data_IF_225934271593
#
_entry.id   IF_225934271593
#
_cell.length_a   1.000
_cell.length_b   1.000
_cell.length_c   1.000
_cell.angle_alpha   90.00
_cell.angle_beta   90.00
_cell.angle_gamma   90.00
#
_symmetry.space_group_name_H-M   'P 1'
#
loop_
_entity.id
_entity.type
_entity.pdbx_description
1 polymer ?
#
# COMPACT_ATOMS: atom_id res chain seq x y z
N UNK A 1 -15.93 14.97 -45.11
CA UNK A 1 -15.83 15.91 -44.25
C UNK A 1 -14.94 15.22 -43.95
N UNK A 2 -13.44 14.76 -44.21
CA UNK A 2 -12.80 13.45 -43.67
C UNK A 2 -10.96 14.64 -44.06
N UNK A 3 -11.14 15.50 -44.83
CA UNK A 3 -9.80 16.06 -45.40
C UNK A 3 -9.57 17.67 -44.64
N UNK A 4 -9.51 18.06 -43.25
CA UNK A 4 -9.56 19.03 -42.31
C UNK A 4 -8.44 18.56 -41.33
N UNK A 5 -9.11 17.40 -40.81
CA UNK A 5 -7.88 16.61 -39.70
C UNK A 5 -6.62 16.33 -40.36
N UNK A 6 -6.30 15.78 -41.49
CA UNK A 6 -5.50 15.54 -42.07
C UNK A 6 -4.10 16.44 -42.34
N UNK A 7 -4.67 17.71 -42.31
CA UNK A 7 -3.73 19.00 -42.44
C UNK A 7 -3.06 20.01 -41.05
N UNK A 8 -3.78 19.29 -39.70
CA UNK A 8 -3.64 19.55 -38.62
C UNK A 8 -2.96 18.62 -37.92
N UNK A 9 -2.70 17.46 -38.04
CA UNK A 9 -1.71 16.54 -37.82
C UNK A 9 -0.97 16.85 -38.69
N UNK A 10 0.50 16.73 -38.60
CA UNK A 10 1.55 16.73 -39.63
C UNK A 10 2.15 15.27 -40.23
N UNK A 11 1.20 14.77 -40.36
CA UNK A 11 2.01 13.60 -41.22
C UNK A 11 1.66 13.30 -42.90
N UNK A 12 2.42 14.39 -43.46
CA UNK A 12 2.66 14.74 -44.70
C UNK A 12 4.16 15.50 -44.70
N UNK A 13 5.54 14.69 -44.54
CA UNK A 13 6.43 15.11 -45.28
C UNK A 13 7.44 14.21 -44.46
N UNK A 14 7.75 12.89 -45.22
CA UNK A 14 8.57 12.52 -45.98
C UNK A 14 10.24 12.71 -45.44
N UNK A 15 10.96 11.80 -45.01
CA UNK A 15 11.91 11.27 -44.82
C UNK A 15 13.03 12.77 -45.53
N UNK A 16 14.07 13.43 -44.22
CA UNK A 16 15.05 14.19 -44.68
C UNK A 16 16.05 13.72 -43.20
N UNK A 17 17.45 12.94 -43.82
CA UNK A 17 18.53 12.62 -42.98
C UNK A 17 18.82 13.68 -42.73
N UNK A 18 18.75 13.77 -41.06
CA UNK A 18 19.95 14.88 -40.72
C UNK A 18 20.83 14.32 -40.55
N UNK A 19 22.22 14.42 -41.09
CA UNK A 19 23.72 14.30 -41.32
C UNK A 19 24.48 14.62 -40.45
N UNK A 20 25.02 13.56 -39.89
CA UNK A 20 25.75 13.57 -38.27
C UNK A 20 27.23 14.75 -38.87
N UNK A 21 27.07 16.02 -38.38
CA UNK A 21 28.84 16.87 -38.08
C UNK A 21 29.19 16.28 -36.89
N UNK A 22 30.00 15.72 -37.25
CA UNK A 22 31.36 15.35 -36.81
C UNK A 22 32.43 16.86 -36.43
N UNK A 23 31.85 17.92 -35.71
CA UNK A 23 32.73 18.67 -35.82
C UNK A 23 33.69 18.64 -34.69
N UNK A 24 34.91 19.05 -34.98
CA UNK A 24 36.05 18.64 -34.17
C UNK A 24 35.96 19.89 -33.33
N UNK A 25 35.52 19.00 -31.98
CA UNK A 25 35.56 20.31 -30.87
C UNK A 25 37.16 21.14 -30.61
N UNK A 26 37.74 21.73 -31.02
CA UNK A 26 38.96 22.88 -30.54
C UNK A 26 38.91 22.73 -29.08
N UNK A 27 39.78 22.27 -28.68
CA UNK A 27 39.80 22.15 -26.67
C UNK A 27 39.58 23.16 -25.99
N UNK A 28 39.76 24.56 -26.63
CA UNK A 28 39.93 25.99 -25.75
C UNK A 28 38.53 26.20 -26.07
N UNK A 29 37.64 25.99 -26.14
CA UNK A 29 36.09 26.48 -25.89
C UNK A 29 34.91 25.91 -24.63
N UNK A 30 35.98 24.68 -24.37
CA UNK A 30 35.39 24.07 -23.13
C UNK A 30 35.15 24.97 -21.84
N UNK A 31 36.05 26.35 -21.58
CA UNK A 31 35.77 26.88 -20.21
C UNK A 31 35.57 28.02 -20.36
N UNK A 32 34.32 28.07 -21.47
CA UNK A 32 33.05 29.33 -21.33
C UNK A 32 31.51 28.92 -21.23
N UNK A 33 31.72 27.39 -21.40
CA UNK A 33 30.15 27.24 -20.84
C UNK A 33 29.81 26.82 -19.26
N UNK A 34 30.83 27.35 -18.61
CA UNK A 34 30.75 26.87 -16.79
C UNK A 34 30.94 28.25 -16.66
N UNK A 35 30.17 29.19 -15.72
CA UNK A 35 30.32 30.41 -15.04
C UNK A 35 31.36 30.24 -14.03
N UNK A 36 32.25 30.74 -14.13
CA UNK A 36 33.00 30.64 -12.59
C UNK A 36 32.61 30.69 -11.44
N UNK A 37 32.26 29.96 -10.56
CA UNK A 37 30.95 29.60 -9.43
C UNK A 37 31.78 30.71 -8.55
N UNK A 38 30.60 32.01 -8.56
CA UNK A 38 30.67 32.70 -7.66
C UNK A 38 30.74 32.83 -5.70
N UNK A 39 31.55 32.37 -5.21
CA UNK A 39 31.47 32.11 -3.98
C UNK A 39 30.03 32.41 -3.18
N UNK A 40 29.04 31.18 -3.12
CA UNK A 40 27.59 31.71 -2.20
C UNK A 40 28.21 32.30 -1.06
N UNK A 41 27.63 33.33 -0.41
CA UNK A 41 27.55 33.93 0.86
C UNK A 41 26.79 32.68 1.35
N UNK A 42 27.87 31.89 2.17
CA UNK A 42 26.69 31.04 3.32
C UNK A 42 25.81 31.95 4.25
N UNK A 43 24.63 31.13 4.01
CA UNK A 43 23.96 32.10 4.98
C UNK A 43 24.38 32.16 6.30
N UNK A 44 24.86 33.17 7.00
CA UNK A 44 25.81 33.48 8.30
C UNK A 44 24.22 32.19 9.48
N UNK A 45 24.91 30.71 9.66
CA UNK A 45 23.26 30.59 10.87
C UNK A 45 23.86 31.03 12.02
N UNK A 46 22.66 32.35 12.10
CA UNK A 46 22.34 32.84 13.32
C UNK A 46 21.94 31.99 14.57
N UNK A 47 23.67 31.79 15.12
CA UNK A 47 23.64 31.26 16.34
C UNK A 47 22.39 31.29 17.26
N UNK A 48 21.55 30.20 17.66
CA UNK A 48 20.53 29.41 18.43
C UNK A 48 20.34 30.90 19.68
N UNK A 49 19.83 31.75 19.40
CA UNK A 49 19.59 32.61 20.38
C UNK A 49 19.05 31.40 21.94
N UNK A 50 19.95 32.20 23.25
CA UNK A 50 19.68 31.34 23.96
C UNK A 50 18.54 30.73 24.60
N UNK A 51 17.81 29.94 24.37
CA UNK A 51 16.43 29.14 24.87
C UNK A 51 16.56 29.69 26.53
N UNK A 52 15.24 30.93 26.58
CA UNK A 52 15.22 31.49 27.99
C UNK A 52 14.42 29.96 28.59
N UNK A 53 15.41 29.40 29.38
CA UNK A 53 14.12 28.82 30.39
C UNK A 53 13.31 29.12 31.13
N UNK A 54 11.74 28.33 31.04
CA UNK A 54 11.09 28.39 31.44
C UNK A 54 11.14 28.53 33.15
N UNK A 55 10.99 29.78 33.42
CA UNK A 55 10.87 29.83 35.41
C UNK A 55 9.74 29.47 35.96
N UNK A 56 10.13 28.27 36.49
CA UNK A 56 9.28 27.35 37.48
C UNK A 56 8.36 28.39 37.87
N UNK A 57 7.00 28.49 38.04
CA UNK A 57 6.09 28.94 38.92
C UNK A 57 6.00 28.32 40.00
N UNK A 58 6.55 28.41 41.15
CA UNK A 58 6.21 27.21 42.58
C UNK A 58 4.54 27.02 42.99
N UNK A 59 4.28 26.48 42.22
CA UNK A 59 2.68 26.68 42.47
C UNK A 59 2.41 25.08 43.82
N UNK A 60 2.37 25.80 44.86
CA UNK A 60 2.13 25.66 45.92
C UNK A 60 1.56 24.15 45.94
N UNK A 61 1.97 23.35 46.92
CA UNK A 61 1.63 21.89 47.51
C UNK A 61 -0.20 22.85 48.72
N UNK A 62 -1.14 22.56 47.88
CA UNK A 62 -2.36 22.68 48.46
C UNK A 62 -2.87 21.03 48.83
N UNK A 63 -2.01 20.30 49.61
CA UNK A 63 -2.02 19.41 50.59
C UNK A 63 -3.62 19.29 51.69
N UNK A 64 -4.71 19.30 50.47
CA UNK A 64 -6.70 19.34 51.24
C UNK A 64 -6.13 17.34 51.77
N UNK A 65 -6.17 17.23 53.05
CA UNK A 65 -6.76 16.01 53.44
C UNK A 65 -7.97 15.96 53.23
N UNK A 66 -8.62 15.02 52.53
CA UNK A 66 -9.85 14.21 52.78
C UNK A 66 -9.92 13.06 52.56
N UNK A 67 -10.14 12.35 53.99
CA UNK A 67 -9.89 11.22 54.35
C UNK A 67 -11.43 11.06 54.10
N UNK A 68 -12.26 10.18 53.07
CA UNK A 68 -13.26 9.02 53.38
C UNK A 68 -13.20 8.30 52.54
N UNK A 69 -13.06 7.14 52.85
CA UNK A 69 -13.68 5.89 53.22
C UNK A 69 -14.40 5.22 51.53
N UNK A 70 -12.98 3.97 51.16
CA UNK A 70 -13.61 3.04 49.58
C UNK A 70 -15.29 3.14 49.50
N UNK A 71 -15.30 2.77 48.28
CA UNK A 71 -14.84 1.34 48.29
C UNK A 71 -13.96 1.06 46.90
N UNK A 72 -13.81 -0.51 46.61
CA UNK A 72 -12.75 -0.51 45.40
C UNK A 72 -13.62 -0.37 43.82
N UNK A 73 -13.09 0.84 43.65
CA UNK A 73 -13.09 1.16 41.91
C UNK A 73 -11.85 0.45 41.35
N UNK A 74 -11.71 -0.28 40.10
CA UNK A 74 -10.88 -0.45 39.62
C UNK A 74 -10.11 1.15 39.02
N UNK A 75 -8.99 1.27 39.94
CA UNK A 75 -8.25 2.73 39.78
C UNK A 75 -7.34 2.28 38.70
N UNK A 76 -7.69 2.08 37.16
CA UNK A 76 -7.18 2.56 35.91
C UNK A 76 -6.68 3.76 35.66
N UNK A 77 -5.72 4.24 36.61
CA UNK A 77 -5.29 5.77 36.45
C UNK A 77 -4.39 5.55 35.06
N UNK A 78 -5.50 6.71 34.06
CA UNK A 78 -5.07 6.31 32.43
C UNK A 78 -3.46 7.64 32.39
N UNK A 79 -2.60 6.86 31.91
CA UNK A 79 -1.59 7.16 31.93
C UNK A 79 -1.74 8.67 30.85
N UNK A 80 -1.08 10.19 31.33
CA UNK A 80 -0.94 10.95 30.57
C UNK A 80 0.21 10.74 29.49
N UNK A 81 -0.18 10.48 27.86
CA UNK A 81 0.54 10.25 27.32
C UNK A 81 0.92 8.86 26.44
N UNK A 82 0.11 8.37 27.06
CA UNK A 82 -0.45 6.90 26.29
C UNK A 82 -1.76 7.51 25.87
N UNK A 83 -2.05 7.77 24.27
CA UNK A 83 -3.43 8.42 23.90
C UNK A 83 -3.55 7.06 23.18
N UNK A 84 -4.67 6.47 24.21
CA UNK A 84 -6.05 5.15 24.17
C UNK A 84 -6.93 6.73 22.99
N UNK A 85 -6.67 6.15 21.84
CA UNK A 85 -7.41 7.00 20.75
C UNK A 85 -7.96 6.10 20.69
N UNK A 86 -9.16 5.81 20.82
CA UNK A 86 -10.59 5.23 20.35
C UNK A 86 -10.53 4.34 18.49
N UNK A 87 -10.50 2.98 18.38
CA UNK A 87 -10.22 3.09 16.86
C UNK A 87 -11.19 3.65 16.13
N UNK A 88 -10.80 4.24 15.30
CA UNK A 88 -11.94 5.00 14.54
C UNK A 88 -11.92 4.30 13.33
N UNK A 89 -13.50 4.06 12.91
CA UNK A 89 -14.08 3.31 11.85
C UNK A 89 -14.59 4.27 10.86
N UNK A 90 -14.20 4.42 9.76
CA UNK A 90 -15.05 5.48 9.15
C UNK A 90 -15.71 4.37 7.82
N UNK A 91 -16.58 4.90 7.31
CA UNK A 91 -17.26 4.62 5.60
C UNK A 91 -17.22 5.63 4.82
N UNK A 92 -16.80 5.32 3.81
CA UNK A 92 -16.47 5.75 2.55
C UNK A 92 -17.10 5.79 1.08
N UNK A 93 -18.03 6.06 0.72
CA UNK A 93 -18.43 6.05 -0.56
C UNK A 93 -18.01 6.72 -1.64
N UNK A 94 -17.23 6.59 -2.11
CA UNK A 94 -16.57 7.61 -3.46
C UNK A 94 -17.26 7.83 -4.80
N UNK A 95 -17.46 8.22 -5.21
CA UNK A 95 -18.01 8.43 -6.24
C UNK A 95 -16.87 8.80 -7.92
N UNK A 96 -15.42 8.98 -7.72
CA UNK A 96 -14.37 9.13 -8.67
C UNK A 96 -13.22 9.00 -7.53
N UNK A 97 -12.08 8.60 -8.56
CA UNK A 97 -10.58 7.90 -8.30
C UNK A 97 -10.27 9.21 -7.11
N UNK A 98 -10.48 10.44 -7.76
CA UNK A 98 -9.85 11.71 -7.67
C UNK A 98 -9.93 11.55 -5.57
N UNK A 99 -10.98 10.61 -5.08
CA UNK A 99 -11.00 10.86 -4.03
C UNK A 99 -9.75 10.11 -3.23
N UNK A 100 -9.37 8.72 -3.42
CA UNK A 100 -8.19 7.81 -3.41
C UNK A 100 -7.07 8.16 -2.37
N UNK A 101 -6.64 9.40 -3.00
CA UNK A 101 -5.76 10.16 -1.45
C UNK A 101 -5.63 10.52 -0.61
N UNK A 102 -7.48 10.31 -0.28
CA UNK A 102 -7.64 11.31 0.83
C UNK A 102 -7.90 10.15 2.10
N UNK A 103 -8.59 8.90 1.25
CA UNK A 103 -8.90 7.67 1.97
C UNK A 103 -7.34 7.30 2.49
N UNK A 104 -6.39 6.63 1.57
CA UNK A 104 -4.73 6.80 2.23
C UNK A 104 -4.59 8.02 3.25
N UNK A 105 -4.76 8.89 3.09
CA UNK A 105 -4.43 9.89 4.12
C UNK A 105 -5.04 9.67 5.43
N UNK A 106 -6.49 9.61 5.29
CA UNK A 106 -6.85 8.79 6.60
C UNK A 106 -6.64 7.90 7.15
N UNK A 107 -6.39 6.66 6.36
CA UNK A 107 -5.47 5.65 6.71
C UNK A 107 -3.93 5.56 7.79
N UNK A 108 -3.17 6.57 7.22
CA UNK A 108 -2.46 6.92 7.54
C UNK A 108 -2.70 8.00 9.22
N UNK A 109 -4.07 7.80 9.42
CA UNK A 109 -3.84 9.15 10.67
C UNK A 109 -4.56 7.85 11.15
N UNK A 110 -4.37 6.44 11.34
CA UNK A 110 -4.21 5.27 12.14
C UNK A 110 -6.22 5.00 12.42
N UNK A 111 -7.32 5.66 11.16
CA UNK A 111 -8.44 5.41 10.86
C UNK A 111 -8.54 4.28 10.07
N UNK A 112 -9.48 3.29 10.68
CA UNK A 112 -9.72 2.16 9.46
C UNK A 112 -10.70 2.56 8.61
N UNK A 113 -10.61 2.19 7.29
CA UNK A 113 -11.77 2.51 6.49
C UNK A 113 -12.52 1.34 5.78
N UNK A 114 -14.19 1.66 5.52
CA UNK A 114 -15.01 0.43 4.41
C UNK A 114 -15.02 1.47 3.23
N UNK A 115 -14.17 0.75 2.54
CA UNK A 115 -14.56 1.23 1.24
C UNK A 115 -15.81 1.01 0.16
N UNK A 116 -16.74 2.07 -0.18
CA UNK A 116 -18.18 0.85 -0.70
C UNK A 116 -18.00 1.73 -2.13
N UNK A 117 -17.79 0.81 -3.22
CA UNK A 117 -17.61 1.25 -4.50
C UNK A 117 -18.41 1.27 -5.70
N UNK A 118 -19.74 0.59 -4.91
CA UNK A 118 -21.00 0.69 -5.94
C UNK A 118 -21.35 1.62 -6.72
N UNK A 119 -20.88 2.93 -6.79
CA UNK A 119 -21.85 4.16 -7.12
C UNK A 119 -20.30 4.49 -8.40
N UNK A 120 -19.50 4.01 -8.37
CA UNK A 120 -18.56 3.99 -9.44
C UNK A 120 -18.35 2.93 -10.61
N UNK A 121 -17.94 3.11 -11.67
CA UNK A 121 -17.95 2.36 -12.89
C UNK A 121 -17.01 1.30 -12.37
N UNK A 122 -16.94 -0.02 -12.71
CA UNK A 122 -15.90 -1.35 -12.50
C UNK A 122 -14.86 -1.29 -13.04
N UNK A 123 -14.22 -0.60 -13.82
CA UNK A 123 -12.61 0.04 -14.20
C UNK A 123 -12.15 0.94 -13.58
N UNK A 124 -12.66 2.03 -13.00
CA UNK A 124 -12.22 2.47 -11.87
C UNK A 124 -12.38 2.39 -10.60
N UNK A 125 -13.70 1.80 -9.95
CA UNK A 125 -13.74 0.98 -8.98
C UNK A 125 -12.01 -0.25 -8.69
N UNK A 126 -11.68 -1.25 -9.71
CA UNK A 126 -10.62 -1.71 -9.93
C UNK A 126 -9.46 -0.69 -9.49
N UNK A 127 -9.33 0.03 -10.27
CA UNK A 127 -7.93 1.33 -10.51
C UNK A 127 -7.93 1.52 -8.82
N UNK A 128 -9.57 2.03 -8.14
CA UNK A 128 -9.41 2.42 -7.09
C UNK A 128 -8.79 1.68 -5.61
N UNK A 129 -9.37 0.20 -5.77
CA UNK A 129 -8.98 -1.19 -5.25
C UNK A 129 -6.91 -0.90 -5.05
N UNK A 130 -6.91 -1.10 -6.13
CA UNK A 130 -5.25 -1.31 -6.58
C UNK A 130 -4.37 -0.40 -5.73
N UNK A 131 -5.11 1.28 -5.99
CA UNK A 131 -4.52 2.44 -5.61
C UNK A 131 -4.28 2.29 -3.58
N UNK A 132 -5.53 1.80 -3.39
CA UNK A 132 -5.31 2.11 -1.90
C UNK A 132 -5.11 0.69 -1.08
N UNK A 133 -4.85 -0.56 -2.02
CA UNK A 133 -4.19 -1.51 -1.50
C UNK A 133 -2.68 -1.28 -1.51
N UNK A 134 -2.20 -0.25 -2.57
CA UNK A 134 -0.86 -0.23 -2.85
C UNK A 134 0.06 0.83 -1.42
N UNK A 135 -1.34 1.87 -1.23
CA UNK A 135 -1.00 2.67 -0.20
C UNK A 135 -1.10 2.03 1.39
N UNK A 136 -1.99 1.28 1.46
CA UNK A 136 -1.98 0.38 3.04
C UNK A 136 -0.76 -1.15 2.76
N UNK A 137 -0.66 -1.27 1.55
CA UNK A 137 0.67 -1.94 1.96
C UNK A 137 1.84 -1.25 2.31
N UNK A 138 2.01 -0.15 1.97
CA UNK A 138 3.19 0.93 2.24
C UNK A 138 2.81 1.11 3.70
N UNK A 139 2.12 1.18 4.40
CA UNK A 139 2.02 1.13 5.79
C UNK A 139 2.13 0.21 6.62
N UNK A 140 2.18 -0.66 5.95
CA UNK A 140 2.30 -2.54 6.89
C UNK A 140 0.57 -2.32 7.07
N UNK A 141 -0.48 -2.11 6.52
CA UNK A 141 -1.71 -1.93 6.71
C UNK A 141 -2.36 -3.74 6.22
N UNK A 142 -3.67 -3.87 6.89
CA UNK A 142 -4.24 -4.92 6.48
C UNK A 142 -5.82 -4.42 5.75
N UNK A 143 -6.06 -5.28 4.61
CA UNK A 143 -6.78 -5.51 2.99
C UNK A 143 -7.54 -6.60 3.78
N UNK A 144 -9.42 -6.46 3.48
CA UNK A 144 -10.09 -7.69 3.54
C UNK A 144 -11.31 -6.85 2.84
N UNK A 145 -11.94 -8.02 1.62
CA UNK A 145 -12.73 -7.67 0.86
C UNK A 145 -14.44 -8.55 2.06
N UNK A 146 -14.91 -7.22 2.34
CA UNK A 146 -16.10 -8.05 3.00
C UNK A 146 -17.57 -7.84 2.02
N UNK A 147 -17.87 -7.35 1.11
CA UNK A 147 -18.39 -7.91 0.40
C UNK A 147 -18.14 -7.55 -1.37
N UNK A 148 -19.68 -7.36 -2.07
CA UNK A 148 -19.17 -7.03 -3.94
C UNK A 148 -18.96 -5.66 -3.85
N UNK A 149 -17.52 -5.50 -4.42
CA UNK A 149 -17.43 -4.03 -4.77
C UNK A 149 -17.64 -3.17 -2.79
N UNK A 150 -17.14 -4.13 -1.86
CA UNK A 150 -17.07 -3.52 -0.65
C UNK A 150 -16.21 -4.20 0.24
N UNK A 151 -14.80 -3.13 0.08
CA UNK A 151 -13.33 -3.05 1.16
C UNK A 151 -13.25 -2.47 2.30
N UNK A 152 -12.23 -3.40 3.34
CA UNK A 152 -12.07 -3.14 4.77
C UNK A 152 -10.34 -3.06 4.54
N UNK A 153 -10.27 -1.80 4.76
CA UNK A 153 -8.54 -1.44 4.99
C UNK A 153 -8.35 -0.92 6.64
N UNK A 154 -7.27 -1.32 6.92
CA UNK A 154 -7.31 -1.17 8.41
C UNK A 154 -5.15 -0.95 8.36
N UNK A 155 -5.45 0.00 9.43
CA UNK A 155 -3.91 0.44 9.85
C UNK A 155 -3.11 -0.56 10.42
N UNK A 156 -2.07 -0.39 10.35
CA UNK A 156 -0.80 -1.76 11.51
C UNK A 156 -1.56 -2.40 12.93
N UNK A 157 -1.69 -1.24 13.70
CA UNK A 157 -2.72 -1.25 14.86
C UNK A 157 -3.91 -1.73 14.70
N UNK A 158 -4.55 -2.19 13.96
CA UNK A 158 -5.85 -2.82 13.83
C UNK A 158 -5.67 -4.24 13.25
N UNK A 159 -6.12 -5.63 14.14
CA UNK A 159 -6.16 -6.48 13.84
C UNK A 159 -7.68 -7.03 13.59
N UNK A 160 -7.43 -7.45 11.76
CA UNK A 160 -8.85 -8.41 11.58
C UNK A 160 -8.87 -9.69 11.83
N UNK A 161 -10.08 -10.48 12.35
CA UNK A 161 -9.85 -11.96 12.37
C UNK A 161 -11.50 -11.81 11.86
N UNK A 162 -11.70 -12.48 10.85
CA UNK A 162 -12.42 -13.19 9.98
C UNK A 162 -12.77 -14.90 10.65
N UNK A 163 -14.17 -15.01 11.13
CA UNK A 163 -14.27 -15.99 11.48
C UNK A 163 -15.22 -17.23 10.23
N UNK A 164 -15.20 -16.25 8.78
CA UNK A 164 -15.15 -17.32 7.62
C UNK A 164 -14.87 -18.50 7.19
N UNK A 165 -13.23 -18.40 7.87
CA UNK A 165 -12.13 -19.29 8.05
C UNK A 165 -12.05 -20.66 8.31
N UNK A 166 -13.12 -20.53 9.32
CA UNK A 166 -13.27 -21.64 11.13
C UNK A 166 -14.09 -22.76 10.05
N UNK A 167 -14.68 -22.77 9.03
CA UNK A 167 -15.20 -23.80 8.35
C UNK A 167 -14.35 -24.46 7.08
N UNK A 168 -13.22 -24.57 7.35
CA UNK A 168 -12.62 -25.71 6.67
C UNK A 168 -12.59 -27.22 7.25
N UNK A 169 -14.07 -27.67 7.69
CA UNK A 169 -13.30 -29.04 8.25
C UNK A 169 -13.87 -30.55 7.17
N UNK A 170 -12.58 -31.54 7.21
CA UNK A 170 -12.79 -32.49 6.58
C UNK A 170 -12.42 -32.16 4.94
N UNK A 171 -11.60 -32.53 4.53
CA UNK A 171 -10.83 -33.32 3.21
C UNK A 171 -11.76 -34.35 3.09
N UNK A 172 -12.46 -34.14 2.47
CA UNK A 172 -13.39 -35.78 2.13
C UNK A 172 -12.22 -36.63 1.49
N UNK A 173 -11.94 -37.59 2.78
CA UNK A 173 -10.87 -38.56 1.91
C UNK A 173 -11.49 -39.44 0.29
N UNK A 174 -10.85 -39.32 -0.70
CA UNK A 174 -10.63 -39.54 -1.96
C UNK A 174 -11.31 -41.06 -1.69
N UNK A 175 -12.11 -41.92 -1.80
CA UNK A 175 -12.51 -42.95 -2.45
C UNK A 175 -11.38 -43.41 -3.07
N UNK A 176 -11.24 -44.59 -2.38
CA UNK A 176 -9.93 -45.60 -2.40
C UNK A 176 -10.35 -46.26 -4.10
N UNK A 177 -9.33 -45.47 -4.62
CA UNK A 177 -9.19 -46.47 -6.11
C UNK A 177 -9.52 -47.39 -5.93
N UNK A 178 -10.13 -48.76 -6.42
CA UNK A 178 -9.51 -50.04 -6.62
C UNK A 178 -8.82 -50.60 -7.21
N UNK A 179 -7.50 -51.09 -7.06
CA UNK A 179 -6.14 -51.39 -7.46
C UNK A 179 -6.34 -52.02 -9.23
N UNK A 180 -5.91 -51.61 -10.34
CA UNK A 180 -5.62 -51.77 -11.31
C UNK A 180 -4.90 -53.25 -10.97
N UNK A 181 -5.77 -54.07 -11.91
CA UNK A 181 -5.20 -55.23 -11.77
C UNK A 181 -3.53 -55.31 -12.74
N UNK A 182 -2.59 -55.56 -12.14
CA UNK A 182 -1.19 -55.41 -12.48
C UNK A 182 -1.26 -56.35 -14.01
N UNK A 183 -0.57 -56.08 -15.29
CA UNK A 183 -0.05 -56.68 -16.25
C UNK A 183 0.15 -57.75 -16.04
N UNK A 184 -0.31 -59.28 -16.60
CA UNK A 184 -0.10 -60.24 -16.39
C UNK A 184 1.09 -60.05 -17.88
N UNK A 185 2.39 -60.40 -17.40
CA UNK A 185 3.55 -60.79 -18.53
C UNK A 185 3.36 -62.64 -18.70
N UNK A 186 2.63 -63.16 -19.40
CA UNK A 186 2.38 -64.33 -20.06
C UNK A 186 4.12 -64.63 -20.21
N UNK A 187 4.76 -65.23 -19.34
CA UNK A 187 5.46 -66.10 -19.55
C UNK A 187 5.81 -67.39 -19.79
N UNK A 188 5.07 -67.79 -21.16
CA UNK A 188 4.84 -68.80 -21.72
C UNK A 188 4.82 -68.83 -22.92
N UNK A 189 6.09 -69.24 -23.27
CA UNK A 189 6.98 -69.67 -24.43
C UNK A 189 7.26 -71.43 -24.11
N UNK A 190 6.49 -72.08 -24.00
CA UNK A 190 6.63 -73.70 -24.19
C UNK A 190 7.29 -73.83 -25.50
N UNK A 191 8.45 -74.82 -25.18
CA UNK A 191 8.98 -75.61 -26.84
C UNK A 191 8.23 -76.27 -27.13
N UNK A 192 8.02 -76.29 -28.37
CA UNK A 192 7.55 -77.73 -28.83
C UNK A 192 8.75 -78.30 -30.07
N UNK A 193 9.06 -79.21 -30.06
CA UNK A 193 9.82 -80.10 -30.99
C UNK A 193 9.32 -80.77 -32.18
N UNK A 194 9.57 -80.97 -32.97
CA UNK A 194 9.45 -81.54 -34.18
C UNK A 194 8.53 -82.52 -34.02
N UNK A 195 7.37 -82.83 -35.63
CA UNK A 195 7.56 -83.54 -36.23
C UNK A 195 6.88 -83.66 -37.54
N UNK A 196 7.22 -83.74 -38.76
CA UNK A 196 7.28 -84.83 -39.67
C UNK A 196 7.73 -84.46 -40.93
#
# INVERSE_FOLDING_TARGET
MFNSIRNFLGFNESEEYEEYYEGEIDNNDYHALYPAEMPTPLPEESAPAPRRLPENPTVVSNFAMNSNTTPARNNVIGLPGVSNSPAEVVVCEPHSFEEMPQIIQALRDRRSIVLNLNMMDPDEAQRAVDFVAGGTFAIDGHQERIGDSIFLFTPNCVQVTNQASLNQEETPAAPARPAAPAPAWNDDMTPMAQAQ
#
